data_IF_898613265080
#
_entry.id   IF_898613265080
#
_cell.length_a   1.000
_cell.length_b   1.000
_cell.length_c   1.000
_cell.angle_alpha   90.00
_cell.angle_beta   90.00
_cell.angle_gamma   90.00
#
_symmetry.space_group_name_H-M   'P 1'
#
loop_
_entity.id
_entity.type
_entity.pdbx_description
1 polymer ?
#
# COMPACT_ATOMS: atom_id res chain seq x y z
N UNK A 1 -61.28 -6.12 -40.59
CA UNK A 1 -60.65 -6.36 -39.27
C UNK A 1 -59.28 -6.94 -39.11
N UNK A 2 -58.70 -4.94 -38.78
CA UNK A 2 -56.89 -5.36 -39.17
C UNK A 2 -56.65 -5.56 -37.44
N UNK A 3 -55.81 -5.98 -37.54
CA UNK A 3 -55.13 -6.72 -36.27
C UNK A 3 -53.70 -5.66 -35.98
N UNK A 4 -53.63 -5.06 -35.09
CA UNK A 4 -52.47 -4.09 -34.68
C UNK A 4 -51.61 -5.09 -33.93
N UNK A 5 -50.19 -5.43 -34.67
CA UNK A 5 -49.24 -5.99 -33.55
C UNK A 5 -48.49 -4.87 -32.67
N UNK A 6 -48.61 -5.51 -31.78
CA UNK A 6 -48.37 -4.46 -30.63
C UNK A 6 -46.82 -4.66 -30.56
N UNK A 7 -45.85 -4.30 -31.16
CA UNK A 7 -43.97 -4.50 -31.04
C UNK A 7 -43.84 -3.90 -29.80
N UNK A 8 -43.26 -4.92 -28.74
CA UNK A 8 -42.94 -4.42 -27.88
C UNK A 8 -41.68 -3.96 -27.70
N UNK A 9 -41.19 -2.72 -27.50
CA UNK A 9 -39.95 -2.35 -27.23
C UNK A 9 -39.15 -3.10 -26.26
N UNK A 10 -38.60 -4.13 -26.21
CA UNK A 10 -37.79 -4.26 -24.70
C UNK A 10 -36.50 -3.68 -24.64
N UNK A 11 -36.24 -2.35 -24.25
CA UNK A 11 -35.02 -1.54 -23.32
C UNK A 11 -34.11 -2.26 -22.77
N UNK A 12 -32.90 -2.83 -22.82
CA UNK A 12 -32.10 -4.04 -22.26
C UNK A 12 -31.18 -2.30 -21.84
N UNK A 13 -31.72 -2.39 -20.55
CA UNK A 13 -30.80 -1.23 -19.73
C UNK A 13 -29.63 -1.94 -19.59
N UNK A 14 -28.14 -2.01 -19.82
CA UNK A 14 -27.12 -2.06 -19.46
C UNK A 14 -26.33 -1.48 -18.69
N UNK A 15 -26.54 -1.88 -17.26
CA UNK A 15 -25.72 -1.69 -16.31
C UNK A 15 -24.36 -1.67 -16.10
N UNK A 16 -23.67 -0.76 -17.16
CA UNK A 16 -22.35 -1.05 -16.73
C UNK A 16 -21.72 -0.46 -15.19
N UNK A 17 -21.30 -1.83 -14.81
CA UNK A 17 -20.75 -2.09 -13.40
C UNK A 17 -19.53 -1.43 -13.55
N UNK A 18 -19.38 -0.06 -12.86
CA UNK A 18 -17.69 -0.39 -12.96
C UNK A 18 -17.31 -0.76 -11.47
N UNK A 19 -16.31 -1.72 -12.12
CA UNK A 19 -15.80 -2.36 -10.95
C UNK A 19 -14.57 -1.65 -10.80
N UNK A 20 -15.14 -0.93 -9.97
CA UNK A 20 -13.48 0.01 -9.43
C UNK A 20 -12.47 -1.02 -8.80
N UNK A 21 -11.84 -0.94 -9.68
CA UNK A 21 -10.35 -1.80 -9.60
C UNK A 21 -9.30 -0.78 -8.37
N UNK A 22 -9.24 -2.09 -7.35
CA UNK A 22 -8.53 -1.39 -5.78
C UNK A 22 -7.30 -1.70 -6.97
N UNK A 23 -6.67 -0.29 -6.93
CA UNK A 23 -5.13 -0.05 -7.09
C UNK A 23 -4.02 -0.42 -6.26
N UNK A 24 -3.72 -1.83 -6.05
CA UNK A 24 -2.85 -2.57 -5.85
C UNK A 24 -1.51 -1.80 -5.59
N UNK A 25 -0.80 -2.19 -4.52
CA UNK A 25 0.66 -1.17 -4.51
C UNK A 25 1.08 -2.48 -4.89
N UNK A 26 2.55 -1.86 -5.98
CA UNK A 26 3.42 -2.86 -6.26
C UNK A 26 4.57 -2.64 -5.32
N UNK A 27 4.85 -4.34 -4.66
CA UNK A 27 6.03 -4.33 -4.11
C UNK A 27 6.74 -4.90 -4.57
N UNK A 28 8.21 -4.10 -4.41
CA UNK A 28 9.71 -5.00 -5.36
C UNK A 28 10.82 -5.28 -4.57
N UNK A 29 11.33 -6.63 -3.96
CA UNK A 29 12.02 -6.52 -3.58
C UNK A 29 13.62 -6.40 -3.86
N UNK A 30 14.33 -5.46 -3.23
CA UNK A 30 15.92 -5.07 -3.91
C UNK A 30 16.93 -6.16 -3.66
N UNK A 31 16.96 -6.44 -2.23
CA UNK A 31 17.76 -6.73 -1.21
C UNK A 31 16.95 -7.37 0.02
N UNK A 32 17.84 -8.87 -0.02
CA UNK A 32 17.81 -9.57 1.35
C UNK A 32 19.15 -9.86 1.50
N UNK A 33 19.22 -9.58 2.64
CA UNK A 33 21.01 -9.97 3.76
C UNK A 33 21.13 -10.50 5.07
N UNK A 34 21.45 -11.56 5.35
CA UNK A 34 21.75 -11.62 6.68
C UNK A 34 22.99 -11.12 7.33
N UNK A 35 22.25 -11.04 8.51
CA UNK A 35 23.79 -9.76 9.26
C UNK A 35 24.20 -10.73 9.98
N UNK A 36 25.19 -11.54 9.95
CA UNK A 36 26.56 -11.94 10.31
C UNK A 36 26.97 -11.74 11.71
N UNK A 37 26.62 -10.36 12.28
CA UNK A 37 27.09 -9.72 13.43
C UNK A 37 25.97 -9.70 14.26
N UNK A 38 24.46 -10.15 13.71
CA UNK A 38 23.14 -10.30 14.61
C UNK A 38 22.56 -11.65 13.92
N UNK A 39 22.98 -13.09 14.85
CA UNK A 39 22.63 -14.03 14.26
C UNK A 39 21.09 -14.14 14.32
N UNK A 40 20.42 -14.64 13.54
CA UNK A 40 18.65 -14.49 12.99
C UNK A 40 18.23 -13.28 12.74
N UNK A 41 18.90 -12.62 12.52
CA UNK A 41 18.29 -11.29 11.60
C UNK A 41 19.23 -10.72 10.16
N UNK A 42 18.14 -10.58 9.30
CA UNK A 42 18.29 -10.21 7.86
C UNK A 42 17.62 -8.71 7.94
N UNK A 43 18.65 -7.95 6.87
CA UNK A 43 18.15 -6.37 6.38
C UNK A 43 17.43 -6.64 5.21
N UNK A 44 16.26 -6.46 4.90
CA UNK A 44 15.19 -6.43 3.40
C UNK A 44 14.74 -5.03 2.93
N UNK A 45 15.05 -4.92 2.00
CA UNK A 45 15.08 -3.67 1.27
C UNK A 45 14.09 -3.79 0.04
N UNK A 46 12.93 -2.85 -0.01
CA UNK A 46 11.84 -3.24 -0.74
C UNK A 46 12.23 -1.63 -1.34
N UNK A 47 11.01 -1.34 -2.80
CA UNK A 47 10.56 -0.43 -3.31
C UNK A 47 8.91 -0.17 -3.15
N UNK A 48 8.81 0.94 -2.80
CA UNK A 48 6.69 0.41 -2.77
C UNK A 48 6.63 1.27 -4.04
N UNK A 49 5.27 1.02 -4.86
CA UNK A 49 4.80 1.79 -5.73
C UNK A 49 3.54 2.29 -5.37
N UNK A 50 2.83 3.19 -5.39
CA UNK A 50 1.67 3.82 -4.88
C UNK A 50 0.65 4.09 -6.31
N UNK A 51 -0.39 3.36 -6.54
CA UNK A 51 -1.02 4.04 -7.56
C UNK A 51 -1.38 5.20 -7.30
N UNK A 52 -2.30 6.25 -7.79
CA UNK A 52 -2.91 7.32 -7.53
C UNK A 52 -3.90 6.75 -6.78
N UNK A 53 -4.15 7.53 -5.39
CA UNK A 53 -5.68 6.96 -4.36
C UNK A 53 -5.01 5.53 -3.33
N UNK A 54 -4.29 5.01 -3.55
CA UNK A 54 -3.79 4.07 -3.24
C UNK A 54 -3.77 4.10 -1.78
N UNK A 55 -4.08 3.07 -0.75
CA UNK A 55 -4.44 2.57 0.44
C UNK A 55 -4.38 1.57 1.11
N UNK A 56 -3.28 1.30 1.96
CA UNK A 56 -3.47 0.05 2.65
C UNK A 56 -4.11 -0.23 3.96
N UNK A 57 -4.29 -1.15 4.04
CA UNK A 57 -5.27 -2.15 5.26
C UNK A 57 -3.96 -1.60 6.63
N UNK A 58 -5.10 -1.38 7.62
CA UNK A 58 -3.91 -1.42 8.66
C UNK A 58 -2.84 -3.04 9.05
N UNK A 59 -2.30 -2.86 9.39
CA UNK A 59 -0.67 -3.81 9.31
C UNK A 59 0.47 -3.59 10.05
N UNK A 60 1.23 -4.39 10.93
CA UNK A 60 2.31 -4.31 11.16
C UNK A 60 3.46 -5.22 10.30
N UNK A 61 4.98 -4.48 10.88
CA UNK A 61 6.04 -5.31 10.16
C UNK A 61 6.22 -5.27 11.69
N UNK A 62 7.06 -6.85 11.79
CA UNK A 62 7.70 -7.72 12.91
C UNK A 62 9.02 -7.11 12.77
N UNK A 63 9.12 -5.95 12.57
CA UNK A 63 11.15 -5.26 11.93
C UNK A 63 10.70 -4.46 12.50
N UNK A 64 12.10 -3.63 12.69
CA UNK A 64 12.77 -1.92 12.75
C UNK A 64 12.65 -1.56 10.91
N UNK A 65 11.17 -0.71 10.92
CA UNK A 65 11.25 0.01 8.80
C UNK A 65 11.59 1.42 9.29
N UNK A 66 12.43 1.57 8.37
CA UNK A 66 12.75 3.16 7.87
C UNK A 66 11.98 3.59 6.10
N UNK A 67 11.29 3.99 6.25
CA UNK A 67 11.12 4.54 4.64
C UNK A 67 11.59 5.99 4.73
N UNK A 68 11.92 5.82 3.44
CA UNK A 68 12.20 7.14 2.75
C UNK A 68 11.74 7.40 1.29
N UNK A 69 10.90 8.61 1.38
CA UNK A 69 10.35 8.75 -0.15
C UNK A 69 11.06 9.40 -1.08
N UNK A 70 11.41 8.50 -2.45
CA UNK A 70 11.49 9.14 -3.29
C UNK A 70 10.60 9.99 -4.50
N UNK A 71 9.51 9.35 -4.69
CA UNK A 71 8.44 10.36 -5.59
C UNK A 71 7.03 10.31 -4.83
N UNK A 72 6.57 12.02 -5.24
CA UNK A 72 5.05 12.25 -4.49
C UNK A 72 5.06 12.00 -2.86
N UNK A 73 3.87 11.91 -2.52
CA UNK A 73 3.88 12.30 -0.92
C UNK A 73 3.10 11.31 -0.60
N UNK A 74 3.27 10.86 0.67
CA UNK A 74 2.80 9.45 1.45
C UNK A 74 2.03 10.31 2.55
N UNK A 75 1.22 9.83 3.30
CA UNK A 75 0.52 9.63 4.85
C UNK A 75 0.97 8.62 5.15
N UNK A 76 1.48 8.80 6.49
CA UNK A 76 1.65 8.05 7.47
C UNK A 76 1.59 8.08 8.85
N UNK A 77 0.96 6.76 9.53
CA UNK A 77 0.64 7.23 11.19
C UNK A 77 0.93 6.06 11.65
N UNK A 78 1.20 5.25 12.68
CA UNK A 78 1.63 4.51 13.58
C UNK A 78 0.50 4.73 14.92
N UNK A 79 -0.25 3.72 15.35
CA UNK A 79 -1.40 4.15 16.69
C UNK A 79 -0.61 4.66 17.06
N UNK A 80 -1.50 5.71 18.09
CA UNK A 80 -0.88 6.46 19.33
C UNK A 80 0.00 7.82 18.09
N UNK A 81 0.10 7.56 17.02
CA UNK A 81 0.99 8.82 16.93
C UNK A 81 0.42 10.03 16.06
N UNK A 82 1.01 10.62 15.63
CA UNK A 82 0.85 12.02 14.37
C UNK A 82 0.75 11.27 13.40
N UNK A 83 -0.49 11.99 12.44
CA UNK A 83 -0.28 12.06 11.01
C UNK A 83 0.88 12.92 10.20
N UNK A 84 1.31 11.88 9.66
CA UNK A 84 3.02 12.56 9.04
C UNK A 84 2.59 12.79 7.33
N UNK A 85 3.00 13.84 7.24
CA UNK A 85 2.68 13.70 4.99
C UNK A 85 4.00 14.12 4.96
N UNK A 86 4.69 12.71 4.11
CA UNK A 86 5.72 13.14 3.92
C UNK A 86 6.06 12.70 2.15
N UNK A 87 7.26 13.80 1.77
CA UNK A 87 7.71 14.08 0.41
C UNK A 87 8.65 13.44 -0.12
N UNK A 88 9.40 13.99 -1.11
CA UNK A 88 11.08 12.99 -1.73
C UNK A 88 12.03 13.75 -0.17
N UNK A 89 12.91 12.68 0.11
CA UNK A 89 14.02 13.26 0.79
C UNK A 89 13.95 12.82 2.17
N UNK A 90 12.28 12.72 2.48
CA UNK A 90 11.77 12.85 4.34
C UNK A 90 11.60 11.02 4.51
N UNK A 91 11.61 11.17 5.76
CA UNK A 91 11.93 9.94 6.60
C UNK A 91 10.84 9.40 7.70
N UNK A 92 10.12 8.40 7.52
CA UNK A 92 9.35 7.70 8.71
C UNK A 92 9.90 6.81 8.91
N UNK A 93 9.62 6.07 10.52
CA UNK A 93 10.25 5.09 10.76
C UNK A 93 8.98 4.51 11.67
N UNK A 94 8.84 3.09 12.08
CA UNK A 94 8.07 1.97 12.71
C UNK A 94 8.99 1.35 13.62
N UNK A 95 9.03 0.71 14.81
CA UNK A 95 9.26 0.10 15.68
C UNK A 95 8.80 -1.39 15.49
N UNK A 96 9.14 -2.86 15.40
CA UNK A 96 8.34 -3.97 15.61
C UNK A 96 7.33 -4.23 16.43
N UNK A 97 6.85 -3.48 17.02
CA UNK A 97 6.13 -3.14 18.09
C UNK A 97 4.74 -2.07 17.01
N UNK A 98 4.64 -1.28 16.58
CA UNK A 98 4.31 -0.11 15.60
C UNK A 98 3.22 -1.21 15.16
N UNK A 99 1.79 -0.43 15.20
CA UNK A 99 0.43 -0.71 14.15
C UNK A 99 0.28 0.70 13.31
N UNK A 100 0.98 0.27 12.05
CA UNK A 100 0.73 0.80 10.98
C UNK A 100 -0.75 1.45 10.46
N UNK A 101 -1.11 2.10 10.95
CA UNK A 101 -3.13 2.92 10.99
C UNK A 101 -3.22 3.82 9.33
N UNK A 102 -2.07 4.28 9.16
CA UNK A 102 -2.10 4.91 8.19
C UNK A 102 -1.23 4.76 7.05
N UNK A 103 -1.06 4.26 5.89
CA UNK A 103 -0.12 4.15 5.11
C UNK A 103 -0.65 4.14 3.79
N UNK A 104 -0.39 4.93 2.78
CA UNK A 104 -1.51 5.78 1.65
C UNK A 104 -0.93 6.76 0.85
N UNK A 105 -0.92 6.78 -0.50
CA UNK A 105 -0.77 8.07 -1.14
C UNK A 105 -1.28 9.10 -0.95
N UNK A 106 -0.62 10.32 -0.34
CA UNK A 106 -1.16 11.61 -0.47
C UNK A 106 -2.46 12.39 -1.75
N UNK A 107 -1.84 11.87 -2.40
CA UNK A 107 -2.37 12.21 -3.93
C UNK A 107 -3.56 11.31 -4.75
N UNK A 108 -4.49 11.60 -5.00
CA UNK A 108 -5.51 10.81 -5.61
C UNK A 108 -5.35 11.00 -7.52
N UNK A 109 -4.37 11.48 -8.15
CA UNK A 109 -4.04 11.96 -8.96
C UNK A 109 -2.99 11.26 -9.56
N UNK A 110 -1.41 11.56 -8.59
CA UNK A 110 -0.36 11.89 -8.90
C UNK A 110 0.24 10.01 -8.24
N UNK A 111 1.36 9.57 -8.70
CA UNK A 111 1.60 8.55 -8.19
C UNK A 111 2.82 8.74 -7.19
N UNK A 112 2.99 8.15 -6.10
CA UNK A 112 4.25 7.82 -5.04
C UNK A 112 5.27 6.77 -5.10
N UNK A 113 6.27 6.67 -4.82
CA UNK A 113 7.59 6.38 -4.54
C UNK A 113 8.12 6.29 -3.17
N UNK A 114 8.43 5.06 -2.78
CA UNK A 114 9.06 4.87 -1.73
C UNK A 114 10.06 3.90 -1.75
N UNK A 115 11.21 3.79 -0.53
CA UNK A 115 12.31 2.71 -0.20
C UNK A 115 11.51 2.43 1.18
N UNK A 116 11.94 0.87 1.41
CA UNK A 116 11.24 0.73 2.86
C UNK A 116 13.07 -0.29 3.35
N UNK A 117 13.41 0.02 4.45
CA UNK A 117 14.49 -0.74 5.03
C UNK A 117 14.04 -1.35 5.90
N UNK A 118 14.03 -2.54 5.97
CA UNK A 118 13.72 -3.51 7.65
C UNK A 118 15.62 -4.22 7.95
N UNK A 119 15.29 -3.99 9.17
CA UNK A 119 16.21 -5.02 10.01
C UNK A 119 14.88 -6.25 10.51
N UNK A 120 14.85 -7.41 10.53
CA UNK A 120 14.09 -8.01 10.78
C UNK A 120 14.62 -9.79 11.14
N UNK A 121 13.91 -10.13 12.09
CA UNK A 121 14.36 -11.99 11.93
C UNK A 121 14.19 -12.35 10.54
N UNK A 122 14.70 -13.27 9.92
CA UNK A 122 15.11 -13.87 8.91
C UNK A 122 13.78 -15.02 8.70
N UNK A 123 13.65 -14.25 7.58
CA UNK A 123 12.22 -15.17 6.82
C UNK A 123 11.39 -14.14 6.90
N UNK A 124 11.04 -13.45 8.30
CA UNK A 124 9.93 -12.59 8.24
C UNK A 124 9.15 -11.87 7.62
N UNK A 125 8.06 -11.80 6.96
CA UNK A 125 6.80 -11.50 6.28
C UNK A 125 7.02 -10.33 5.99
N UNK A 126 6.76 -9.47 5.13
CA UNK A 126 7.08 -7.93 4.33
C UNK A 126 5.83 -7.50 5.47
N UNK A 127 4.57 -7.68 5.79
CA UNK A 127 3.85 -6.96 6.73
C UNK A 127 2.95 -8.33 7.19
N UNK A 128 2.36 -8.16 8.20
CA UNK A 128 1.68 -9.04 8.90
C UNK A 128 0.08 -7.80 9.21
N UNK A 129 -1.21 -8.84 8.20
CA UNK A 129 -2.35 -8.31 8.70
C UNK A 129 -2.70 -7.59 9.96
N UNK A 130 -3.78 -6.71 10.39
CA UNK A 130 -4.47 -6.94 11.71
C UNK A 130 -5.70 -6.95 11.09
N UNK A 131 -6.31 -7.91 11.92
CA UNK A 131 -8.13 -8.18 11.54
C UNK A 131 -8.92 -7.31 13.43
#
# INVERSE_FOLDING_TARGET
>A
MHSMKKLILSVFVFIFGFATATRAQQVNRLLTRQLPEAPGKEIEVITVNYAPGAVDAIHRHDAHAVVYVLEGEIEMRVRGGTLQRLGPGQVFYESPEDFHTVSRNASKTKPAKFVVFFIQNEGAPILTPVH
#
